data_IF_230990100029
#
_entry.id   IF_230990100029
#
_cell.length_a   1.000
_cell.length_b   1.000
_cell.length_c   1.000
_cell.angle_alpha   90.00
_cell.angle_beta   90.00
_cell.angle_gamma   90.00
#
_symmetry.space_group_name_H-M   'P 1'
#
loop_
_entity.id
_entity.type
_entity.pdbx_description
1 polymer ?
#
# COMPACT_ATOMS: atom_id res chain seq x y z
N UNK A 1 -8.38 17.79 -21.87
CA UNK A 1 -8.05 16.41 -20.95
C UNK A 1 -7.36 17.34 -19.92
N UNK A 2 -7.99 16.55 -18.62
CA UNK A 2 -6.97 16.97 -17.29
C UNK A 2 -6.32 16.25 -16.97
N UNK A 3 -4.62 16.21 -17.11
CA UNK A 3 -3.19 15.36 -17.42
C UNK A 3 -3.10 14.98 -15.91
N UNK A 4 -4.16 13.49 -15.74
CA UNK A 4 -3.53 12.88 -14.74
C UNK A 4 -2.53 12.35 -14.22
N UNK A 5 -1.43 12.64 -13.23
CA UNK A 5 -0.09 12.43 -13.21
C UNK A 5 0.11 11.33 -12.00
N UNK A 6 0.46 9.69 -13.05
CA UNK A 6 0.38 8.34 -12.23
C UNK A 6 1.36 8.62 -11.05
N UNK A 7 1.17 7.82 -10.21
CA UNK A 7 1.74 8.15 -8.65
C UNK A 7 1.49 7.40 -7.95
N UNK A 8 2.75 7.12 -6.91
CA UNK A 8 2.58 6.16 -5.82
C UNK A 8 2.64 7.03 -4.54
N UNK A 9 1.89 5.92 -3.84
CA UNK A 9 1.44 6.51 -2.34
C UNK A 9 2.45 5.60 -1.40
N UNK A 10 3.13 6.08 -0.84
CA UNK A 10 4.23 6.27 0.41
C UNK A 10 3.66 6.62 1.81
N UNK A 11 4.83 6.26 2.68
CA UNK A 11 4.80 7.08 4.11
C UNK A 11 3.69 6.46 4.93
N UNK A 12 4.67 5.71 6.21
CA UNK A 12 3.53 5.48 7.26
C UNK A 12 2.70 4.25 7.04
N UNK A 13 2.75 3.42 6.13
CA UNK A 13 1.52 2.60 5.53
C UNK A 13 1.67 1.09 6.43
N UNK A 14 0.74 0.82 6.94
CA UNK A 14 1.01 -0.29 7.81
C UNK A 14 0.23 -1.61 7.41
N UNK A 15 -0.17 -2.77 7.94
CA UNK A 15 -1.10 -3.82 7.39
C UNK A 15 -2.76 -2.72 7.84
N UNK A 16 -3.05 -2.63 8.41
CA UNK A 16 -4.45 -2.28 8.77
C UNK A 16 -4.79 -1.32 7.70
N UNK A 17 -4.14 -0.30 6.97
CA UNK A 17 -4.39 0.34 6.02
C UNK A 17 -4.95 -0.03 4.76
N UNK A 18 -4.84 -1.25 4.19
CA UNK A 18 -5.36 -2.23 3.46
C UNK A 18 -6.33 -1.62 2.87
N UNK A 19 -7.39 -2.20 3.53
CA UNK A 19 -8.82 -1.65 3.25
C UNK A 19 -8.89 0.30 2.73
N UNK A 20 -8.77 0.89 2.98
CA UNK A 20 -8.58 2.36 3.33
C UNK A 20 -7.50 2.56 1.77
N UNK A 21 -6.83 2.05 1.47
CA UNK A 21 -5.84 1.92 -0.30
C UNK A 21 -6.60 0.98 -0.73
N UNK A 22 -7.26 0.38 -1.06
CA UNK A 22 -8.19 -0.23 -1.64
C UNK A 22 -9.59 1.12 -2.25
N UNK A 23 -10.05 1.21 -1.58
CA UNK A 23 -10.68 2.56 -1.60
C UNK A 23 -10.20 3.78 -2.25
N UNK A 24 -9.01 3.89 -1.99
CA UNK A 24 -8.06 4.96 -3.14
C UNK A 24 -7.74 4.34 -4.06
N UNK A 25 -7.46 2.71 -4.49
CA UNK A 25 -7.77 2.48 -5.86
C UNK A 25 -8.95 2.79 -6.23
N UNK A 26 -9.61 2.56 -5.99
CA UNK A 26 -11.04 2.83 -6.61
C UNK A 26 -11.48 4.21 -6.90
N UNK A 27 -10.95 5.21 -6.41
CA UNK A 27 -11.74 6.11 -6.12
C UNK A 27 -10.53 7.51 -7.29
N UNK A 28 -8.93 6.80 -7.23
CA UNK A 28 -7.87 7.18 -7.94
C UNK A 28 -7.71 6.72 -9.09
N UNK A 29 -8.26 7.36 -10.39
CA UNK A 29 -6.97 6.21 -11.52
C UNK A 29 -5.73 6.52 -11.56
N UNK A 30 -5.44 7.35 -11.17
CA UNK A 30 -3.70 7.53 -11.35
C UNK A 30 -3.01 6.99 -10.11
N UNK A 31 -3.86 6.45 -8.96
CA UNK A 31 -2.55 5.73 -8.31
C UNK A 31 -2.67 5.07 -8.89
N UNK A 32 -0.60 4.33 -8.65
CA UNK A 32 -0.58 3.09 -9.67
C UNK A 32 -0.11 1.95 -9.07
N UNK A 33 0.49 2.54 -7.56
CA UNK A 33 1.31 1.26 -6.86
C UNK A 33 1.38 2.10 -5.65
N UNK A 34 1.85 1.32 -4.32
CA UNK A 34 1.86 1.72 -2.99
C UNK A 34 3.54 1.12 -2.77
N UNK A 35 4.15 1.85 -1.67
CA UNK A 35 5.69 1.89 -1.83
C UNK A 35 6.01 1.73 0.11
N UNK A 36 5.82 0.45 0.33
CA UNK A 36 5.55 -0.24 1.99
C UNK A 36 7.21 -0.52 2.49
N UNK A 37 7.85 -0.25 3.98
CA UNK A 37 8.62 0.01 4.21
C UNK A 37 8.85 -0.44 5.75
N UNK A 38 8.92 0.40 6.43
CA UNK A 38 9.16 -0.03 8.43
C UNK A 38 8.12 -0.53 9.24
N UNK A 39 6.73 -0.25 8.14
CA UNK A 39 5.19 -1.03 9.21
C UNK A 39 5.35 -2.19 8.73
N UNK A 40 6.44 -2.99 7.49
CA UNK A 40 6.61 -4.25 7.46
C UNK A 40 7.96 -5.25 7.84
N UNK A 41 7.82 -4.50 8.92
CA UNK A 41 9.74 -5.02 9.12
C UNK A 41 9.58 -5.20 10.64
N UNK A 42 9.76 -6.66 11.15
CA UNK A 42 10.06 -7.33 12.49
C UNK A 42 10.95 -6.64 13.06
N UNK A 43 12.30 -5.89 12.36
CA UNK A 43 13.54 -4.98 12.98
C UNK A 43 14.32 -4.45 11.70
N UNK A 44 14.34 -3.18 12.09
CA UNK A 44 14.85 -2.20 10.76
C UNK A 44 15.87 -3.15 9.80
N UNK A 45 15.42 -3.36 8.80
CA UNK A 45 15.62 -3.69 7.34
C UNK A 45 15.47 -4.92 6.90
N UNK A 46 14.50 -6.25 8.30
CA UNK A 46 14.12 -7.08 7.79
C UNK A 46 12.61 -7.44 7.85
N UNK A 47 12.16 -7.57 6.45
CA UNK A 47 10.89 -7.59 6.30
C UNK A 47 10.04 -8.69 7.29
N UNK A 48 8.83 -8.17 7.44
CA UNK A 48 7.88 -10.22 8.04
C UNK A 48 6.59 -10.21 7.10
N UNK A 49 7.31 -11.65 5.92
CA UNK A 49 6.29 -12.28 5.11
C UNK A 49 5.42 -11.93 5.48
N UNK A 50 4.40 -12.32 7.38
CA UNK A 50 3.62 -12.59 7.62
C UNK A 50 2.49 -11.38 7.31
N UNK A 51 3.16 -10.60 7.73
CA UNK A 51 2.62 -8.76 7.71
C UNK A 51 2.24 -8.22 5.86
N UNK A 52 3.07 -8.87 5.14
CA UNK A 52 3.33 -8.60 3.69
C UNK A 52 2.18 -9.86 3.36
N UNK A 53 1.94 -10.86 3.32
CA UNK A 53 0.99 -11.63 2.94
C UNK A 53 -0.53 -11.29 3.36
N UNK A 54 -0.33 -10.75 4.62
CA UNK A 54 -2.26 -10.66 5.03
C UNK A 54 -2.23 -9.23 5.09
N UNK A 55 -1.59 -8.00 4.53
CA UNK A 55 -1.68 -6.99 4.15
C UNK A 55 -2.17 -7.30 2.32
N UNK A 56 -0.87 -7.80 1.63
CA UNK A 56 -1.40 -7.85 0.18
C UNK A 56 -2.84 -9.10 -0.09
N UNK A 57 -3.81 -9.63 0.83
CA UNK A 57 -4.49 -10.59 1.19
C UNK A 57 -5.53 -9.81 0.79
N UNK A 58 -5.72 -8.55 2.22
CA UNK A 58 -6.49 -7.81 2.32
C UNK A 58 -7.00 -6.64 1.14
N UNK A 59 -5.59 -6.41 0.56
CA UNK A 59 -5.74 -5.37 -0.32
C UNK A 59 -6.34 -6.11 -1.73
N UNK A 60 -5.97 -6.99 -2.17
CA UNK A 60 -6.75 -7.83 -3.50
C UNK A 60 -8.25 -8.39 -3.31
N UNK A 61 -8.48 -8.64 -1.77
CA UNK A 61 -9.76 -9.44 -1.65
C UNK A 61 -10.61 -7.95 -2.19
#
# INVERSE_FOLDING_TARGET
LEKRIPFLLSGGIRPEDASAIRKMYERYSNLVGIDVNSGFEVCPGEKSLELLNGFLEELRG
#
